data_IF_359521880393
#
_entry.id   IF_359521880393
#
_cell.length_a   1.000
_cell.length_b   1.000
_cell.length_c   1.000
_cell.angle_alpha   90.00
_cell.angle_beta   90.00
_cell.angle_gamma   90.00
#
_symmetry.space_group_name_H-M   'P 1'
#
loop_
_entity.id
_entity.type
_entity.pdbx_description
1 polymer ?
#
# COMPACT_ATOMS: atom_id res chain seq x y z
N UNK A 1 -28.68 -1.85 -8.77
CA UNK A 1 -26.95 -2.32 -8.37
C UNK A 1 -27.20 -2.99 -6.60
N UNK A 2 -26.37 -3.93 -6.43
CA UNK A 2 -26.35 -3.99 -5.55
C UNK A 2 -25.46 -2.85 -4.38
N UNK A 3 -25.98 -2.44 -2.96
CA UNK A 3 -25.36 -1.50 -2.69
C UNK A 3 -23.88 -2.13 -1.30
N UNK A 4 -23.08 -1.79 -1.99
CA UNK A 4 -21.49 -1.98 -1.64
C UNK A 4 -21.65 -1.78 -0.15
N UNK A 5 -21.96 -1.00 0.15
CA UNK A 5 -21.93 -0.37 1.72
C UNK A 5 -22.41 -1.13 2.38
N UNK A 6 -24.01 -1.44 2.65
CA UNK A 6 -24.91 -2.30 2.76
C UNK A 6 -24.29 -3.70 3.40
N UNK A 7 -23.75 -4.47 1.65
CA UNK A 7 -22.75 -5.58 1.92
C UNK A 7 -21.73 -5.12 3.00
N UNK A 8 -20.70 -4.18 2.69
CA UNK A 8 -19.77 -4.29 3.77
C UNK A 8 -19.92 -4.25 5.24
N UNK A 9 -20.76 -3.61 5.43
CA UNK A 9 -21.58 -3.81 6.97
C UNK A 9 -21.94 -4.71 7.92
N UNK A 10 -22.84 -5.66 6.80
CA UNK A 10 -23.21 -7.09 7.02
C UNK A 10 -22.15 -7.58 6.95
N UNK A 11 -20.94 -7.84 6.57
CA UNK A 11 -19.66 -8.67 6.60
C UNK A 11 -18.55 -8.42 7.48
N UNK A 12 -18.79 -6.88 8.23
CA UNK A 12 -17.87 -6.18 9.27
C UNK A 12 -18.11 -7.66 10.36
N UNK A 13 -16.85 -7.95 11.24
CA UNK A 13 -16.35 -8.55 12.42
C UNK A 13 -16.38 -7.39 13.60
N UNK A 14 -16.95 -7.90 14.24
CA UNK A 14 -16.45 -6.69 15.78
C UNK A 14 -15.32 -7.34 16.31
N UNK A 15 -13.95 -6.49 16.52
CA UNK A 15 -13.29 -6.24 17.22
C UNK A 15 -12.37 -5.25 18.36
N UNK A 16 -11.33 -5.91 18.86
CA UNK A 16 -10.93 -4.66 20.37
C UNK A 16 -10.09 -3.57 19.29
N UNK A 17 -9.54 -3.84 18.12
CA UNK A 17 -8.58 -2.82 17.91
C UNK A 17 -8.62 -1.53 16.95
N UNK A 18 -8.07 -1.19 15.97
CA UNK A 18 -8.10 -0.21 15.08
C UNK A 18 -7.85 -0.66 13.64
N UNK A 19 -8.23 -0.28 12.78
CA UNK A 19 -7.46 -0.07 11.42
C UNK A 19 -7.15 1.19 11.14
N UNK A 20 -5.33 1.22 10.63
CA UNK A 20 -5.18 2.25 10.36
C UNK A 20 -4.26 2.05 8.70
N UNK A 21 -5.08 3.05 7.79
CA UNK A 21 -4.57 3.06 6.50
C UNK A 21 -3.59 3.71 6.13
N UNK A 22 -2.79 3.82 5.92
CA UNK A 22 -1.62 4.73 5.62
C UNK A 22 -1.07 4.90 4.44
N UNK A 23 -1.48 6.22 3.25
CA UNK A 23 -1.18 6.41 2.07
C UNK A 23 0.19 7.44 1.90
N UNK A 24 1.67 6.89 1.75
CA UNK A 24 2.33 7.34 1.05
C UNK A 24 2.46 7.42 -0.23
N UNK A 25 1.59 8.72 -0.54
CA UNK A 25 1.58 9.87 -2.17
C UNK A 25 3.18 9.44 -3.24
N UNK A 26 2.87 8.73 -4.10
CA UNK A 26 4.26 8.75 -4.57
C UNK A 26 5.02 7.79 -4.13
N UNK A 27 4.69 6.51 -3.62
CA UNK A 27 5.68 5.83 -3.11
C UNK A 27 6.71 5.23 -4.21
N UNK A 28 6.02 4.99 -4.73
CA UNK A 28 6.81 4.20 -6.09
C UNK A 28 7.87 4.90 -6.93
N UNK A 29 9.39 4.01 -6.88
CA UNK A 29 10.34 4.83 -7.71
C UNK A 29 10.93 4.12 -8.48
N UNK A 30 12.44 4.52 -9.20
CA UNK A 30 13.30 3.76 -9.79
C UNK A 30 14.51 3.85 -9.40
N UNK A 31 15.57 2.81 -9.52
CA UNK A 31 16.77 3.32 -9.25
C UNK A 31 17.40 4.53 -10.25
N UNK A 32 18.53 5.09 -10.06
CA UNK A 32 19.22 5.76 -10.97
C UNK A 32 19.95 5.19 -12.12
N UNK A 33 20.19 4.37 -11.61
CA UNK A 33 21.04 3.02 -12.18
C UNK A 33 21.07 1.72 -12.26
N UNK A 34 20.86 0.91 -13.72
CA UNK A 34 20.86 -0.37 -13.24
C UNK A 34 21.20 -1.22 -12.31
N UNK A 35 20.67 -1.99 -11.99
CA UNK A 35 20.67 -2.78 -10.41
C UNK A 35 21.17 -1.60 -8.95
N UNK A 36 20.84 -0.87 -8.96
CA UNK A 36 20.85 0.13 -8.08
C UNK A 36 19.48 0.33 -7.12
N UNK A 37 19.48 1.04 -5.95
CA UNK A 37 18.07 0.83 -5.14
C UNK A 37 17.59 2.05 -5.74
N UNK A 38 15.59 2.08 -5.38
CA UNK A 38 14.94 3.21 -5.16
C UNK A 38 15.21 3.68 -4.67
N UNK A 39 14.86 5.19 -4.49
CA UNK A 39 14.62 5.95 -3.42
C UNK A 39 13.76 5.40 -1.55
N UNK A 40 12.77 3.96 -2.15
CA UNK A 40 12.26 3.75 -0.93
C UNK A 40 13.76 3.11 0.13
N UNK A 41 14.32 1.97 -0.69
CA UNK A 41 15.36 1.10 -0.85
C UNK A 41 16.68 2.24 0.13
N UNK A 42 16.94 3.41 -0.30
CA UNK A 42 17.89 4.02 0.36
C UNK A 42 17.47 5.34 1.32
N UNK A 43 16.16 4.55 1.55
CA UNK A 43 15.78 5.90 2.92
C UNK A 43 16.67 4.72 4.37
N UNK A 44 16.73 5.19 5.21
CA UNK A 44 16.26 5.10 6.30
C UNK A 44 15.19 4.94 7.04
N UNK A 45 14.90 3.15 6.60
CA UNK A 45 13.06 2.95 7.34
C UNK A 45 13.08 2.27 8.53
N UNK A 46 13.40 2.59 9.31
CA UNK A 46 13.72 1.50 10.72
C UNK A 46 12.11 0.94 11.10
N UNK A 47 11.47 1.73 11.21
CA UNK A 47 10.13 1.15 11.61
C UNK A 47 8.96 0.52 10.16
N UNK A 48 9.11 0.89 9.10
CA UNK A 48 8.57 0.50 8.13
C UNK A 48 9.34 -1.19 7.81
N UNK A 49 10.65 -1.15 7.88
CA UNK A 49 11.38 -2.24 7.85
C UNK A 49 10.32 -3.23 8.71
N UNK A 50 10.64 -2.79 10.38
CA UNK A 50 10.02 -3.57 10.95
C UNK A 50 8.72 -4.31 10.65
N UNK A 51 7.95 -3.17 10.67
CA UNK A 51 6.51 -3.18 10.43
C UNK A 51 6.38 -4.88 8.55
N UNK A 52 7.40 -4.70 7.95
CA UNK A 52 7.45 -5.34 6.72
C UNK A 52 7.93 -6.61 7.29
N UNK A 53 8.47 -7.30 8.35
CA UNK A 53 9.22 -8.31 9.10
C UNK A 53 8.35 -8.79 9.79
N UNK A 54 7.60 -8.50 10.43
CA UNK A 54 6.25 -8.56 11.36
C UNK A 54 5.15 -9.38 10.29
N UNK A 55 4.92 -8.31 8.99
CA UNK A 55 3.60 -8.29 7.78
C UNK A 55 3.26 -9.42 7.38
N UNK A 56 2.61 -8.74 6.51
CA UNK A 56 2.79 -9.53 4.89
C UNK A 56 2.63 -8.02 4.01
N UNK A 57 3.46 -8.75 2.63
CA UNK A 57 3.80 -7.69 1.67
C UNK A 57 3.43 -8.07 0.32
N UNK A 58 3.16 -6.99 -0.36
CA UNK A 58 2.35 -7.58 -1.55
C UNK A 58 2.33 -5.84 -2.39
N UNK A 59 2.15 -6.37 -3.65
CA UNK A 59 2.30 -5.08 -4.94
C UNK A 59 0.90 -5.05 -4.92
N UNK A 60 0.47 -3.34 -5.29
CA UNK A 60 -0.65 -2.93 -5.71
C UNK A 60 -0.89 -2.73 -6.98
N UNK A 61 -1.82 -2.65 -8.17
CA UNK A 61 -2.27 -2.39 -9.69
C UNK A 61 -3.30 -1.34 -8.81
N UNK A 62 -2.91 -0.20 -9.18
CA UNK A 62 -4.33 0.66 -9.06
C UNK A 62 -5.01 0.68 -9.84
N UNK A 63 -4.94 0.36 -11.49
CA UNK A 63 -5.61 0.85 -12.75
C UNK A 63 -5.70 -0.65 -13.16
N UNK A 64 -3.99 -0.50 -14.16
CA UNK A 64 -3.97 -1.64 -15.34
C UNK A 64 -2.15 -1.43 -15.09
N UNK A 65 -1.67 -2.60 -15.47
CA UNK A 65 -0.08 -2.73 -15.87
C UNK A 65 0.24 -1.56 -16.66
N UNK A 66 0.80 -0.46 -16.32
CA UNK A 66 1.87 0.34 -17.36
C UNK A 66 0.46 1.73 -17.59
N UNK A 67 -0.57 1.42 -16.85
CA UNK A 67 -1.35 2.67 -16.60
C UNK A 67 -1.24 3.84 -14.86
N UNK A 68 -0.53 4.91 -15.37
CA UNK A 68 -0.64 5.54 -13.97
C UNK A 68 -1.86 6.19 -13.46
N UNK A 69 -2.40 5.66 -12.22
CA UNK A 69 -3.34 6.80 -11.72
C UNK A 69 -3.19 8.14 -11.85
N UNK A 70 -3.98 8.93 -12.33
CA UNK A 70 -4.84 10.24 -11.66
C UNK A 70 -4.56 10.07 -10.02
N UNK A 71 -4.16 11.42 -9.71
CA UNK A 71 -4.25 12.04 -8.20
C UNK A 71 -5.84 11.98 -7.61
N UNK A 72 -6.60 12.22 -8.46
CA UNK A 72 -8.41 12.50 -8.76
C UNK A 72 -8.45 13.33 -9.94
#
# INVERSE_FOLDING_TARGET
>A
MADLHALMKKLQKKNDSKIVLLVSDGLGGLPLEPGGKTELETANTPNLDDLAKKGTLGRSIPVIPGITPGSG
#
